data_IF_041183209390
#
_entry.id   IF_041183209390
#
_cell.length_a   1.000
_cell.length_b   1.000
_cell.length_c   1.000
_cell.angle_alpha   90.00
_cell.angle_beta   90.00
_cell.angle_gamma   90.00
#
_symmetry.space_group_name_H-M   'P 1'
#
loop_
_entity.id
_entity.type
_entity.pdbx_description
1 polymer ?
#
# COMPACT_ATOMS: atom_id res chain seq x y z
N UNK A 1 -4.47 12.35 0.68
CA UNK A 1 -5.97 11.81 0.16
C UNK A 1 -6.56 12.07 1.44
N UNK A 2 -7.58 12.97 1.85
CA UNK A 2 -7.84 12.77 3.48
C UNK A 2 -8.89 12.06 3.80
N UNK A 3 -8.38 10.95 4.23
CA UNK A 3 -8.96 9.63 4.64
C UNK A 3 -10.22 10.23 5.54
N UNK A 4 -11.59 9.83 5.35
CA UNK A 4 -12.40 10.29 6.17
C UNK A 4 -12.66 9.23 7.88
N UNK A 5 -12.24 10.07 9.03
CA UNK A 5 -11.94 9.19 9.89
C UNK A 5 -12.81 9.58 10.83
N UNK A 6 -13.21 7.96 11.47
CA UNK A 6 -14.25 7.91 12.41
C UNK A 6 -13.78 8.59 13.61
N UNK A 7 -14.72 8.65 14.87
CA UNK A 7 -14.70 9.39 15.94
C UNK A 7 -13.56 8.22 16.57
N UNK A 8 -13.51 7.31 16.59
CA UNK A 8 -12.85 6.07 16.88
C UNK A 8 -11.19 6.49 16.68
N UNK A 9 -11.28 6.23 15.51
CA UNK A 9 -10.08 6.77 14.78
C UNK A 9 -9.03 7.92 15.44
N UNK A 10 -9.72 8.81 15.25
CA UNK A 10 -9.61 9.86 16.16
C UNK A 10 -8.48 9.99 17.50
N UNK A 11 -9.76 9.27 18.12
CA UNK A 11 -9.38 9.25 19.68
C UNK A 11 -8.07 8.11 19.56
N UNK A 12 -7.66 7.17 19.04
CA UNK A 12 -6.97 5.99 19.03
C UNK A 12 -5.63 7.05 18.55
N UNK A 13 -5.83 7.87 17.78
CA UNK A 13 -4.97 8.82 16.92
C UNK A 13 -4.00 10.08 18.19
N UNK A 14 -4.97 10.46 18.66
CA UNK A 14 -5.01 11.37 19.53
C UNK A 14 -4.29 10.62 20.92
N UNK A 15 -4.60 9.45 20.73
CA UNK A 15 -3.92 8.92 22.73
C UNK A 15 -2.48 8.20 22.43
N UNK A 16 -2.30 8.04 20.35
CA UNK A 16 -0.61 8.50 20.34
C UNK A 16 0.62 9.63 20.89
N UNK A 17 -0.67 10.09 21.32
CA UNK A 17 0.48 11.58 22.28
C UNK A 17 0.18 11.66 23.77
N UNK A 18 1.00 12.28 24.72
CA UNK A 18 1.05 11.96 25.75
C UNK A 18 -0.13 13.56 26.21
N UNK A 19 -0.55 13.82 25.22
CA UNK A 19 -1.46 15.02 24.99
C UNK A 19 -3.21 15.44 25.46
N UNK A 20 -3.62 13.60 25.06
CA UNK A 20 -4.74 13.54 24.59
C UNK A 20 -5.65 14.20 25.71
N UNK A 21 -5.26 14.59 26.87
CA UNK A 21 -5.76 15.24 28.31
C UNK A 21 -6.55 16.51 27.83
N UNK A 22 -4.98 17.46 27.01
CA UNK A 22 -5.08 18.55 26.26
C UNK A 22 -6.53 18.81 25.39
N UNK A 23 -6.94 18.07 24.83
CA UNK A 23 -8.00 17.61 23.91
C UNK A 23 -9.30 18.06 24.20
N UNK A 24 -9.85 19.02 23.82
CA UNK A 24 -11.29 19.16 24.25
C UNK A 24 -12.21 19.54 22.87
N UNK A 25 -13.49 18.22 22.41
CA UNK A 25 -14.30 18.49 21.48
C UNK A 25 -15.36 19.23 21.71
N UNK A 26 -15.71 20.77 20.84
CA UNK A 26 -17.02 21.18 20.64
C UNK A 26 -18.11 19.96 20.31
N UNK A 27 -19.32 20.24 21.01
CA UNK A 27 -20.41 19.88 20.54
C UNK A 27 -20.84 19.57 19.15
N UNK A 28 -20.55 20.59 18.02
CA UNK A 28 -20.22 20.59 16.71
C UNK A 28 -19.29 19.22 16.28
N UNK A 29 -18.29 19.32 16.44
CA UNK A 29 -17.27 18.82 16.18
C UNK A 29 -17.73 16.90 16.28
N UNK A 30 -17.95 16.98 17.59
CA UNK A 30 -19.11 15.31 18.07
C UNK A 30 -19.90 15.37 16.94
N UNK A 31 -20.65 16.16 16.61
CA UNK A 31 -21.83 15.58 15.70
C UNK A 31 -21.02 15.46 14.47
N UNK A 32 -20.06 16.01 13.89
CA UNK A 32 -19.72 15.89 12.65
C UNK A 32 -18.96 14.59 12.97
N UNK A 33 -18.04 14.49 13.62
CA UNK A 33 -17.27 13.04 13.59
C UNK A 33 -18.29 11.78 13.97
N UNK A 34 -19.39 11.73 14.39
CA UNK A 34 -20.60 10.69 14.71
C UNK A 34 -21.34 10.76 13.52
N UNK A 35 -21.87 11.68 13.00
CA UNK A 35 -22.07 11.40 11.67
C UNK A 35 -21.36 11.07 10.66
N UNK A 36 -20.42 11.10 10.63
CA UNK A 36 -19.36 10.29 9.53
C UNK A 36 -18.51 8.86 9.34
N UNK A 37 -19.46 8.66 10.75
CA UNK A 37 -19.02 7.29 11.41
C UNK A 37 -20.40 6.05 10.42
N UNK A 38 -21.10 7.07 10.93
CA UNK A 38 -22.75 6.51 10.79
C UNK A 38 -22.72 6.69 8.53
N UNK A 39 -22.08 7.20 8.06
CA UNK A 39 -22.17 7.79 6.56
C UNK A 39 -21.24 6.36 5.99
N UNK A 40 -19.91 6.06 7.16
CA UNK A 40 -19.01 5.17 6.52
C UNK A 40 -19.49 3.79 6.87
N UNK A 41 -20.35 3.44 7.98
CA UNK A 41 -20.99 2.20 8.19
C UNK A 41 -22.25 2.46 7.06
N UNK A 42 -23.00 2.96 6.34
CA UNK A 42 -24.27 2.72 5.38
C UNK A 42 -23.40 2.59 4.37
N UNK A 43 -22.37 3.17 3.91
CA UNK A 43 -21.18 3.18 2.64
C UNK A 43 -20.85 1.35 2.67
N UNK A 44 -20.27 0.92 3.86
CA UNK A 44 -19.88 0.22 4.03
C UNK A 44 -20.85 -1.45 3.80
N UNK A 45 -21.71 -1.23 4.22
CA UNK A 45 -22.90 -2.10 4.55
C UNK A 45 -23.78 -1.87 3.32
N UNK A 46 -23.31 -1.46 2.02
CA UNK A 46 -24.29 -1.23 1.21
C UNK A 46 -23.39 -2.15 0.18
N UNK A 47 -23.88 -3.73 0.30
CA UNK A 47 -23.54 -4.23 -0.54
C UNK A 47 -23.87 -4.09 -2.13
N UNK A 48 -24.49 -2.81 -2.31
CA UNK A 48 -25.33 -2.92 -3.79
C UNK A 48 -24.44 -1.98 -4.43
N UNK A 49 -23.33 -1.08 -3.85
CA UNK A 49 -22.54 -0.12 -4.32
C UNK A 49 -21.05 -1.33 -4.54
N UNK A 50 -20.68 -1.51 -4.29
CA UNK A 50 -19.91 -3.47 -3.98
C UNK A 50 -19.56 -3.81 -4.97
N UNK A 51 -20.75 -4.06 -5.66
CA UNK A 51 -21.26 -4.36 -7.21
C UNK A 51 -20.30 -3.58 -7.92
N UNK A 52 -18.95 -3.63 -7.84
CA UNK A 52 -18.26 -3.30 -8.82
C UNK A 52 -18.81 -4.05 -10.47
N UNK A 53 -19.28 -2.47 -11.08
CA UNK A 53 -19.70 -3.06 -12.22
C UNK A 53 -18.05 -3.84 -12.75
N UNK A 54 -18.01 -5.05 -13.03
CA UNK A 54 -16.92 -5.49 -13.86
C UNK A 54 -18.12 -5.84 -14.84
N UNK A 55 -18.16 -4.94 -15.60
CA UNK A 55 -18.32 -4.54 -17.17
C UNK A 55 -16.83 -5.53 -16.97
N UNK A 56 -17.21 -6.22 -18.19
CA UNK A 56 -15.66 -7.44 -18.60
C UNK A 56 -15.49 -5.78 -19.96
N UNK A 57 -15.00 -4.75 -19.09
CA UNK A 57 -14.16 -3.90 -19.88
C UNK A 57 -12.40 -4.64 -20.08
N UNK A 58 -12.36 -4.72 -21.36
CA UNK A 58 -11.78 -5.72 -21.79
C UNK A 58 -10.03 -5.62 -21.07
N UNK A 59 -9.36 -6.01 -19.99
CA UNK A 59 -8.62 -5.94 -19.73
C UNK A 59 -7.32 -5.40 -20.23
N UNK A 60 -6.93 -4.26 -20.59
CA UNK A 60 -5.72 -4.37 -21.84
C UNK A 60 -4.57 -4.78 -21.23
N UNK A 61 -3.83 -5.96 -21.95
CA UNK A 61 -2.43 -6.23 -21.56
C UNK A 61 -1.92 -5.52 -21.85
N UNK A 62 -1.36 -5.31 -20.37
CA UNK A 62 0.10 -4.30 -20.29
C UNK A 62 1.35 -4.70 -20.30
N UNK A 63 1.64 -6.00 -20.06
CA UNK A 63 2.94 -6.59 -20.53
C UNK A 63 2.94 -7.61 -21.14
N UNK A 64 4.14 -8.39 -22.21
CA UNK A 64 4.52 -9.38 -23.12
C UNK A 64 4.92 -10.87 -22.41
N UNK A 65 4.89 -11.68 -21.04
CA UNK A 65 5.08 -12.27 -20.90
C UNK A 65 4.74 -13.57 -21.04
N UNK A 66 3.64 -13.45 -21.22
CA UNK A 66 2.01 -14.59 -21.59
C UNK A 66 1.99 -14.26 -23.07
N UNK A 67 2.22 -13.59 -23.96
CA UNK A 67 2.02 -13.22 -24.72
C UNK A 67 2.57 -12.20 -25.46
N UNK A 68 2.66 -11.85 -27.37
CA UNK A 68 3.32 -10.80 -28.07
C UNK A 68 2.20 -9.66 -27.09
N UNK A 69 2.62 -8.33 -27.18
CA UNK A 69 2.31 -7.22 -27.00
C UNK A 69 2.27 -6.24 -28.18
N UNK A 70 1.26 -6.21 -28.48
CA UNK A 70 0.72 -5.21 -30.24
C UNK A 70 0.94 -3.88 -29.59
N UNK A 71 1.70 -3.25 -30.54
CA UNK A 71 1.74 -1.50 -30.57
C UNK A 71 0.67 -0.97 -30.26
N UNK A 72 -0.72 -1.53 -30.75
CA UNK A 72 -2.04 -0.81 -30.42
C UNK A 72 -2.09 -0.57 -28.88
N UNK A 73 -2.19 -1.92 -28.31
CA UNK A 73 -2.26 -2.14 -26.46
C UNK A 73 -1.36 -1.35 -26.03
N UNK A 74 -0.43 -1.27 -26.33
CA UNK A 74 0.50 -0.98 -25.42
C UNK A 74 0.43 1.07 -25.01
N UNK A 75 0.06 1.53 -26.55
CA UNK A 75 -0.27 2.65 -26.83
C UNK A 75 -1.46 3.27 -25.78
N UNK A 76 -2.52 1.81 -26.25
CA UNK A 76 -3.91 2.23 -25.04
C UNK A 76 -3.77 2.16 -23.40
N UNK A 77 -2.47 1.01 -23.54
CA UNK A 77 -2.28 1.15 -22.10
C UNK A 77 -1.68 2.38 -21.26
N UNK A 78 -1.01 2.83 -22.26
CA UNK A 78 0.09 4.46 -21.87
C UNK A 78 -1.07 4.79 -21.38
N UNK A 79 -2.41 5.35 -22.14
CA UNK A 79 -3.12 6.23 -21.95
C UNK A 79 -4.04 5.97 -20.51
N UNK A 80 -4.29 4.83 -20.41
CA UNK A 80 -4.31 4.44 -18.94
C UNK A 80 -4.20 4.29 -17.87
N UNK A 81 -3.52 5.53 -17.84
CA UNK A 81 -2.72 5.50 -16.05
C UNK A 81 -3.71 5.25 -15.14
N UNK A 82 -5.17 5.11 -15.35
CA UNK A 82 -6.07 4.83 -13.57
C UNK A 82 -6.02 3.37 -13.29
N UNK A 83 -5.74 2.52 -14.31
CA UNK A 83 -5.43 0.93 -14.32
C UNK A 83 -4.29 0.39 -13.68
N UNK A 84 -3.09 1.08 -13.20
CA UNK A 84 -1.64 1.27 -13.10
C UNK A 84 -2.25 1.18 -10.91
N UNK A 85 -3.20 0.68 -10.31
CA UNK A 85 -3.19 0.65 -9.02
C UNK A 85 -1.80 0.08 -8.09
N UNK A 86 -1.19 0.37 -8.21
CA UNK A 86 0.13 -0.04 -7.04
C UNK A 86 0.17 -0.10 -5.79
N UNK A 87 -1.30 0.76 -5.42
CA UNK A 87 -1.11 0.53 -3.34
C UNK A 87 -0.50 -0.31 -2.86
N UNK A 88 -0.49 -1.26 -3.13
CA UNK A 88 -0.37 -2.16 -2.35
C UNK A 88 1.04 -2.78 -2.15
N UNK A 89 1.93 -1.93 -2.86
CA UNK A 89 3.13 -2.12 -2.75
C UNK A 89 4.01 -0.25 -2.26
N UNK A 90 5.15 -1.22 -1.35
CA UNK A 90 5.63 0.35 -0.69
C UNK A 90 6.34 1.33 -1.78
N UNK A 91 6.99 0.68 -2.65
CA UNK A 91 7.63 1.43 -3.50
C UNK A 91 7.89 1.71 -4.81
N UNK A 92 6.35 0.88 -5.32
CA UNK A 92 5.91 1.14 -5.90
C UNK A 92 6.16 -0.58 -7.18
N UNK A 93 5.95 -0.15 -8.46
CA UNK A 93 5.99 -1.21 -9.01
C UNK A 93 7.28 -1.80 -9.69
N UNK A 94 8.54 -1.34 -9.67
CA UNK A 94 10.20 -1.30 -9.96
C UNK A 94 10.51 0.12 -9.44
N UNK A 95 12.00 -0.59 -9.02
CA UNK A 95 13.09 0.49 -8.54
C UNK A 95 14.07 -0.29 -8.92
N UNK A 96 15.13 0.52 -9.58
CA UNK A 96 16.59 0.17 -9.94
C UNK A 96 17.15 -0.71 -9.12
N UNK A 97 17.95 -1.35 -9.51
CA UNK A 97 18.87 -2.51 -8.93
C UNK A 97 20.10 -1.61 -8.09
N UNK A 98 20.85 -0.44 -8.78
CA UNK A 98 21.68 0.68 -8.14
C UNK A 98 21.33 1.44 -7.21
N UNK A 99 19.87 1.93 -7.35
CA UNK A 99 19.47 2.75 -6.44
C UNK A 99 19.14 1.81 -5.02
N UNK A 100 18.47 0.48 -5.10
CA UNK A 100 17.71 -0.27 -4.38
C UNK A 100 18.98 -0.46 -3.22
N UNK A 101 20.08 -0.77 -3.77
CA UNK A 101 21.09 -1.39 -3.31
C UNK A 101 22.01 -0.14 -2.71
N UNK A 102 21.95 0.84 -3.39
CA UNK A 102 22.37 2.19 -2.28
C UNK A 102 21.58 2.77 -1.17
N UNK A 103 20.30 3.01 -1.13
CA UNK A 103 19.07 2.93 -0.41
C UNK A 103 19.72 2.34 0.96
N UNK A 104 19.55 3.89 2.50
CA UNK A 104 19.45 3.40 3.79
C UNK A 104 18.60 2.68 4.04
N UNK A 105 18.75 1.77 4.55
CA UNK A 105 17.76 1.19 5.20
C UNK A 105 17.17 1.93 6.49
N UNK A 106 17.72 2.68 7.21
CA UNK A 106 17.58 3.23 8.61
C UNK A 106 16.65 4.67 7.78
N UNK A 107 16.74 5.24 7.00
CA UNK A 107 16.16 5.98 6.72
C UNK A 107 15.12 6.13 5.66
N UNK A 108 14.78 4.93 5.26
CA UNK A 108 13.27 4.32 5.00
C UNK A 108 12.76 3.98 5.95
N UNK A 109 13.32 3.00 7.12
CA UNK A 109 12.51 2.75 8.58
C UNK A 109 11.73 3.54 8.87
N UNK A 110 12.78 4.90 9.38
CA UNK A 110 11.97 5.98 9.85
C UNK A 110 10.95 6.81 9.07
N UNK A 111 11.05 6.75 7.50
CA UNK A 111 10.55 7.43 6.78
C UNK A 111 8.86 6.26 6.50
N UNK A 112 8.69 4.76 6.45
CA UNK A 112 7.85 4.28 6.55
C UNK A 112 6.55 4.02 8.00
N UNK A 113 7.91 4.32 9.16
CA UNK A 113 7.04 4.77 10.53
C UNK A 113 6.57 5.86 10.10
N UNK A 114 6.95 7.01 10.02
CA UNK A 114 6.16 8.32 9.97
C UNK A 114 5.06 8.32 9.01
N UNK A 115 5.12 7.45 7.48
CA UNK A 115 3.70 7.81 6.79
C UNK A 115 2.69 6.62 7.08
N UNK A 116 2.85 5.37 7.17
CA UNK A 116 1.84 4.48 7.70
C UNK A 116 1.69 4.67 9.05
N UNK A 117 2.34 4.99 10.03
CA UNK A 117 1.40 5.38 11.62
C UNK A 117 1.46 6.10 11.96
N UNK A 118 2.18 7.16 11.61
CA UNK A 118 2.45 8.40 12.45
C UNK A 118 1.53 9.63 11.47
N UNK A 119 1.21 9.45 10.05
CA UNK A 119 0.31 10.42 9.61
C UNK A 119 -0.97 10.85 9.69
N UNK A 120 -1.51 9.42 10.49
CA UNK A 120 -2.76 10.00 11.37
C UNK A 120 -2.94 10.55 12.33
N UNK A 121 -1.84 10.23 13.47
CA UNK A 121 -1.88 10.66 14.55
C UNK A 121 -1.74 12.48 13.99
N UNK A 122 -0.35 12.67 13.41
CA UNK A 122 0.05 13.88 12.91
C UNK A 122 -1.05 14.72 12.60
N UNK A 123 -1.97 14.18 11.41
CA UNK A 123 -3.30 15.20 10.76
C UNK A 123 -3.98 15.79 11.82
N UNK A 124 -4.51 14.82 12.96
CA UNK A 124 -5.51 14.44 13.99
C UNK A 124 -5.03 15.19 15.30
N UNK A 125 -3.96 15.35 15.24
CA UNK A 125 -2.72 16.51 16.23
C UNK A 125 -2.99 17.63 15.53
N UNK A 126 -2.86 18.15 14.62
CA UNK A 126 -2.93 19.51 13.94
C UNK A 126 -3.93 19.89 13.93
N UNK A 127 -5.42 18.83 13.70
CA UNK A 127 -6.52 19.74 13.67
C UNK A 127 -7.52 20.27 15.19
N UNK A 128 -6.88 19.03 15.90
CA UNK A 128 -7.74 19.02 17.39
C UNK A 128 -6.77 19.53 18.50
N UNK A 129 -5.36 19.71 18.43
CA UNK A 129 -4.97 19.89 19.50
C UNK A 129 -4.65 21.93 19.09
N UNK A 130 -4.23 22.00 18.06
CA UNK A 130 -4.01 23.77 17.85
C UNK A 130 -5.24 24.26 18.37
N UNK A 131 -6.12 23.89 17.88
CA UNK A 131 -7.72 24.43 17.93
C UNK A 131 -7.99 24.79 19.75
N UNK A 132 -7.57 23.83 20.44
CA UNK A 132 -7.82 24.19 21.86
C UNK A 132 -7.55 25.21 22.52
N UNK A 133 -6.44 26.17 22.04
CA UNK A 133 -6.45 27.34 22.52
C UNK A 133 -7.58 28.40 22.51
N UNK A 134 -8.58 28.11 23.32
CA UNK A 134 -9.93 28.86 23.45
C UNK A 134 -9.40 29.64 24.91
N UNK A 135 -9.15 30.46 24.94
CA UNK A 135 -9.31 31.57 26.41
C UNK A 135 -10.24 30.96 27.14
N UNK A 136 -9.89 30.10 28.11
CA UNK A 136 -11.16 30.21 29.01
C UNK A 136 -10.75 31.32 29.83
N UNK A 137 -11.44 32.08 30.04
CA UNK A 137 -11.93 33.89 30.35
C UNK A 137 -11.44 35.11 29.53
N UNK A 138 -11.85 35.12 28.80
CA UNK A 138 -12.06 36.48 29.60
C UNK A 138 -13.75 37.48 28.43
N UNK A 139 -14.12 37.92 28.99
CA UNK A 139 -15.32 38.67 28.95
C UNK A 139 -14.80 40.21 28.05
N UNK A 140 -15.42 39.85 26.67
CA UNK A 140 -15.93 40.89 25.46
C UNK A 140 -14.97 42.25 25.23
N UNK A 141 -15.04 42.83 23.88
CA UNK A 141 -14.35 43.08 23.12
C UNK A 141 -14.03 44.79 23.12
N UNK A 142 -12.42 45.10 22.84
CA UNK A 142 -12.26 46.75 22.25
C UNK A 142 -11.41 46.34 21.58
N UNK A 143 -12.12 46.33 20.25
CA UNK A 143 -11.81 47.11 19.29
C UNK A 143 -10.01 47.70 19.07
N UNK A 144 -9.22 47.44 18.15
CA UNK A 144 -8.12 48.13 17.68
C UNK A 144 -7.31 46.97 16.19
N UNK A 145 -7.51 47.19 15.28
CA UNK A 145 -6.70 46.91 14.40
C UNK A 145 -6.41 48.41 13.42
N UNK A 146 -5.49 48.50 12.92
CA UNK A 146 -4.41 47.85 12.27
C UNK A 146 -3.16 48.41 12.51
N UNK A 147 -1.77 48.13 12.28
CA UNK A 147 -0.69 48.59 12.30
C UNK A 147 0.15 47.26 11.54
N UNK A 148 0.63 47.78 10.19
CA UNK A 148 1.87 47.02 9.60
C UNK A 148 2.97 47.24 10.02
N UNK A 149 3.63 45.76 10.56
CA UNK A 149 5.24 45.80 10.35
C UNK A 149 5.64 45.62 8.99
N UNK A 150 6.42 46.21 8.50
CA UNK A 150 7.08 46.87 7.01
C UNK A 150 8.33 45.63 6.89
N UNK A 151 8.25 44.94 5.77
CA UNK A 151 9.19 44.41 5.50
C UNK A 151 10.74 44.99 5.24
N UNK A 152 11.75 44.21 5.38
CA UNK A 152 13.33 44.32 5.41
C UNK A 152 14.23 43.00 5.14
N UNK A 153 14.16 42.63 3.95
CA UNK A 153 15.26 42.02 3.23
C UNK A 153 16.36 43.05 2.26
N UNK A 154 17.73 43.33 2.46
CA UNK A 154 18.15 42.11 1.83
C UNK A 154 19.42 41.66 2.81
N UNK A 155 20.40 40.60 1.89
CA UNK A 155 21.55 41.17 1.27
C UNK A 155 21.96 39.48 0.91
N UNK A 156 22.35 39.44 -0.59
CA UNK A 156 22.90 38.53 -1.13
C UNK A 156 24.42 38.32 -1.13
N UNK A 157 24.73 37.17 -1.02
CA UNK A 157 26.33 37.34 -1.03
C UNK A 157 26.21 35.82 -1.86
N UNK A 158 26.93 36.38 -3.05
CA UNK A 158 27.41 35.53 -4.22
C UNK A 158 28.08 34.29 -4.06
N UNK A 159 27.97 33.04 -5.40
CA UNK A 159 29.37 32.74 -5.89
C UNK A 159 30.50 31.98 -5.61
N UNK A 160 30.31 30.47 -5.78
CA UNK A 160 32.19 30.04 -5.83
C UNK A 160 31.66 28.91 -5.92
N UNK A 161 32.05 28.24 -7.60
CA UNK A 161 32.29 27.20 -7.84
C UNK A 161 33.69 26.90 -8.71
N UNK A 162 34.34 26.00 -9.08
CA UNK A 162 34.87 24.72 -8.74
C UNK A 162 36.15 24.35 -8.53
N UNK A 163 37.11 23.77 -7.75
CA UNK A 163 38.11 22.98 -7.86
C UNK A 163 38.31 21.77 -8.31
N UNK A 164 38.98 21.14 -9.23
CA UNK A 164 39.50 19.61 -9.37
C UNK A 164 40.45 19.14 -9.55
N UNK A 165 40.62 17.91 -9.43
CA UNK A 165 41.92 16.99 -9.14
C UNK A 165 41.78 15.77 -7.89
N UNK A 166 42.43 14.67 -8.08
CA UNK A 166 42.66 13.93 -8.92
C UNK A 166 42.72 12.66 -7.91
N UNK A 167 42.35 11.70 -9.08
CA UNK A 167 43.08 10.32 -8.89
C UNK A 167 43.90 9.53 -8.09
N UNK A 168 43.78 8.25 -7.22
CA UNK A 168 44.75 7.31 -7.05
C UNK A 168 44.19 5.85 -7.20
N UNK A 169 44.47 5.29 -8.08
CA UNK A 169 44.35 3.43 -8.93
C UNK A 169 44.97 3.05 -7.59
N UNK A 170 45.14 1.22 -7.86
CA UNK A 170 45.70 0.31 -6.93
C UNK A 170 45.08 -0.49 -5.96
N UNK A 171 44.88 -2.06 -5.62
CA UNK A 171 45.37 -2.70 -6.24
C UNK A 171 44.64 -4.27 -5.31
N UNK A 172 43.98 -5.07 -5.94
CA UNK A 172 44.49 -6.28 -6.10
C UNK A 172 43.84 -7.16 -4.64
N UNK A 173 44.04 -8.73 -4.58
CA UNK A 173 43.07 -9.74 -5.43
C UNK A 173 42.36 -10.63 -4.95
N UNK A 174 42.15 -11.85 -6.03
CA UNK A 174 41.53 -13.20 -5.99
C UNK A 174 41.52 -13.97 -5.16
N UNK A 175 40.31 -14.95 -4.66
CA UNK A 175 40.42 -16.32 -4.76
C UNK A 175 38.91 -17.00 -4.16
N UNK A 176 37.80 -17.80 -5.09
CA UNK A 176 38.06 -19.00 -5.11
C UNK A 176 37.94 -19.46 -4.03
N UNK A 177 36.62 -20.45 -3.52
CA UNK A 177 36.51 -21.67 -3.45
C UNK A 177 35.21 -22.54 -3.36
N UNK A 178 34.69 -23.24 -4.13
CA UNK A 178 33.46 -24.11 -3.66
C UNK A 178 34.51 -25.36 -2.74
N UNK A 179 32.87 -26.04 -2.30
CA UNK A 179 32.60 -27.32 -2.15
C UNK A 179 31.35 -27.65 -2.30
N UNK A 180 31.37 -28.96 -3.18
CA UNK A 180 29.97 -29.79 -3.27
C UNK A 180 29.99 -31.07 -2.50
N UNK A 181 28.67 -31.39 -1.67
CA UNK A 181 28.14 -32.41 -1.72
C UNK A 181 26.88 -32.96 -0.78
N UNK A 182 25.93 -33.52 -1.10
CA UNK A 182 24.76 -34.20 -0.76
C UNK A 182 24.11 -34.63 -1.53
N UNK A 183 24.11 -35.69 -2.43
CA UNK A 183 22.66 -36.41 -2.97
C UNK A 183 22.07 -37.49 -2.24
N UNK A 184 20.63 -37.12 -2.42
CA UNK A 184 19.86 -38.63 -1.51
C UNK A 184 19.73 -39.42 -2.36
N UNK A 185 19.36 -40.99 -1.54
CA UNK A 185 18.74 -41.93 -2.13
C UNK A 185 17.59 -42.52 -3.01
N UNK A 186 17.77 -42.94 -4.20
CA UNK A 186 17.19 -43.00 -5.29
C UNK A 186 16.17 -44.48 -4.99
N UNK A 187 14.71 -44.44 -4.82
CA UNK A 187 13.86 -45.54 -5.15
C UNK A 187 13.29 -46.13 -6.28
N UNK A 188 13.79 -46.72 -6.86
CA UNK A 188 13.13 -46.88 -8.20
C UNK A 188 11.55 -47.15 -8.68
N UNK A 189 10.45 -47.00 -9.47
CA UNK A 189 9.64 -47.12 -10.20
C UNK A 189 9.78 -46.73 -11.44
N UNK A 190 9.92 -47.56 -12.13
CA UNK A 190 9.95 -47.38 -13.99
C UNK A 190 9.23 -46.26 -14.14
N UNK A 191 9.75 -45.22 -15.53
CA UNK A 191 9.80 -44.40 -16.16
C UNK A 191 9.30 -45.06 -16.81
N UNK A 192 7.77 -44.42 -17.52
CA UNK A 192 7.10 -43.91 -18.59
C UNK A 192 7.27 -42.63 -19.23
N UNK A 193 8.09 -42.10 -20.74
CA UNK A 193 7.97 -41.14 -21.14
C UNK A 193 7.30 -40.18 -20.33
N UNK A 194 8.31 -38.64 -20.64
CA UNK A 194 8.25 -37.63 -19.95
C UNK A 194 7.53 -36.45 -20.72
N UNK A 195 6.62 -35.41 -20.39
CA UNK A 195 6.25 -34.89 -21.25
C UNK A 195 5.08 -33.78 -20.88
N UNK A 196 5.02 -33.04 -19.80
CA UNK A 196 3.99 -32.01 -18.86
C UNK A 196 3.84 -32.59 -17.93
N UNK A 197 4.20 -31.73 -16.76
CA UNK A 197 3.40 -32.04 -15.11
C UNK A 197 1.69 -31.29 -15.22
N UNK A 198 1.11 -32.65 -15.66
CA UNK A 198 -0.33 -32.37 -15.89
C UNK A 198 -0.66 -32.38 -13.97
N UNK A 199 -1.21 -31.32 -13.07
CA UNK A 199 -1.36 -31.20 -12.11
C UNK A 199 -2.51 -31.65 -12.39
N UNK A 200 -3.05 -32.64 -11.76
CA UNK A 200 -4.11 -33.36 -12.11
C UNK A 200 -5.11 -32.86 -10.84
N UNK A 201 -5.97 -31.98 -10.94
CA UNK A 201 -6.97 -31.25 -10.44
C UNK A 201 -7.84 -32.57 -9.56
N UNK A 202 -8.22 -32.41 -8.38
CA UNK A 202 -8.88 -33.61 -8.08
C UNK A 202 -9.90 -32.40 -7.20
N UNK A 203 -10.96 -33.18 -7.55
CA UNK A 203 -12.47 -32.38 -6.55
C UNK A 203 -13.14 -33.45 -5.33
N UNK A 204 -12.75 -33.28 -4.45
CA UNK A 204 -13.38 -33.50 -2.69
C UNK A 204 -15.25 -34.11 -2.37
N UNK A 205 -15.84 -34.53 -2.26
CA UNK A 205 -17.01 -34.59 -1.52
C UNK A 205 -16.50 -34.04 0.23
N UNK A 206 -17.63 -32.98 0.83
CA UNK A 206 -16.94 -32.17 1.91
C UNK A 206 -17.31 -33.66 2.60
N UNK A 207 -18.47 -34.30 2.57
CA UNK A 207 -19.44 -35.18 3.50
C UNK A 207 -19.07 -36.74 3.13
N UNK A 208 -18.78 -37.48 2.28
CA UNK A 208 -18.19 -39.02 2.10
C UNK A 208 -16.74 -38.39 1.96
N UNK A 209 -16.26 -37.45 1.23
CA UNK A 209 -14.26 -37.44 1.32
C UNK A 209 -14.46 -38.65 -0.29
N UNK A 210 -15.22 -38.43 -1.11
CA UNK A 210 -15.44 -39.33 -2.46
C UNK A 210 -14.67 -38.54 -3.23
N UNK A 211 -13.43 -38.84 -3.87
CA UNK A 211 -11.99 -38.15 -4.71
C UNK A 211 -12.88 -37.84 -6.90
N UNK A 212 -13.03 -37.50 -7.46
CA UNK A 212 -13.67 -37.01 -8.53
C UNK A 212 -12.50 -36.25 -9.19
N UNK A 213 -11.88 -37.10 -10.06
CA UNK A 213 -10.85 -36.47 -11.17
C UNK A 213 -11.00 -36.74 -12.59
N UNK A 214 -10.16 -36.40 -13.45
CA UNK A 214 -10.48 -35.90 -14.91
C UNK A 214 -11.25 -34.99 -15.81
N UNK A 215 -11.89 -34.81 -16.57
CA UNK A 215 -12.20 -33.58 -17.41
C UNK A 215 -14.03 -33.36 -16.97
N UNK A 216 -14.75 -34.74 -16.61
CA UNK A 216 -15.56 -34.70 -15.80
C UNK A 216 -16.36 -34.54 -14.35
N UNK A 217 -15.00 -34.55 -13.80
CA UNK A 217 -15.04 -34.14 -12.19
C UNK A 217 -15.82 -33.21 -11.84
N UNK A 218 -16.80 -32.53 -12.12
CA UNK A 218 -17.66 -31.37 -11.54
C UNK A 218 -18.93 -31.87 -12.06
N UNK A 219 -19.09 -32.54 -13.15
CA UNK A 219 -20.59 -32.81 -13.35
C UNK A 219 -20.85 -34.41 -12.84
N UNK A 220 -19.64 -35.37 -12.55
CA UNK A 220 -19.48 -36.23 -11.67
C UNK A 220 -19.65 -35.88 -10.00
N UNK A 221 -19.38 -34.65 -9.81
CA UNK A 221 -19.34 -34.19 -8.49
C UNK A 221 -20.97 -33.57 -7.79
N UNK A 222 -21.58 -32.69 -9.38
CA UNK A 222 -22.69 -32.41 -8.71
C UNK A 222 -24.22 -33.57 -9.10
N UNK A 223 -23.76 -34.74 -9.30
CA UNK A 223 -24.55 -35.66 -9.50
C UNK A 223 -24.36 -36.65 -8.50
N UNK A 224 -23.41 -36.92 -7.64
CA UNK A 224 -23.41 -37.41 -6.21
C UNK A 224 -23.95 -37.26 -5.11
N UNK A 225 -24.70 -38.34 -4.99
CA UNK A 225 -25.63 -38.52 -3.46
C UNK A 225 -25.75 -37.21 -2.84
N UNK A 226 -24.50 -37.12 -2.25
CA UNK A 226 -24.11 -36.32 -1.27
C UNK A 226 -24.95 -34.85 -1.48
N UNK A 227 -25.03 -34.08 -2.65
CA UNK A 227 -25.75 -32.86 -3.00
C UNK A 227 -26.83 -32.87 -3.22
N UNK A 228 -27.45 -33.83 -3.63
CA UNK A 228 -28.94 -34.21 -3.46
C UNK A 228 -30.14 -34.24 -2.56
N UNK A 229 -29.32 -34.12 -1.23
CA UNK A 229 -30.12 -34.17 0.39
C UNK A 229 -30.46 -32.41 0.45
#
# INVERSE_FOLDING_TARGET
MSEIRSYYNVISDLSCFESSDKVSFTEEQLLELTQQEYDNRETRDDLSKSGLHFDPIKRIPMHSYLGPLTARDAEEAAKHLGFYNLKHTLLGGYVPRNQLESLSSTDFAHYLHKILECEGPLDSYSKYVNVGRIPIGSIDPVNELPVPLSAKTPVQVQAGTPGSSSSTKVQTPSSSATPSAGTPPIVNTTIKKAGESHIKKVVLCKLCKKRFSGPRRFTEFSNHMCMKG
#
